data_IF_824991006523
#
_entry.id   IF_824991006523
#
_cell.length_a   1.000
_cell.length_b   1.000
_cell.length_c   1.000
_cell.angle_alpha   90.00
_cell.angle_beta   90.00
_cell.angle_gamma   90.00
#
_symmetry.space_group_name_H-M   'P 1'
#
loop_
_entity.id
_entity.type
_entity.pdbx_description
1 polymer ?
#
# COMPACT_ATOMS: atom_id res chain seq x y z
N UNK A 1 -28.14 19.71 -16.37
CA UNK A 1 -27.11 19.06 -15.94
C UNK A 1 -27.09 18.59 -15.02
N UNK A 2 -26.24 17.16 -14.54
CA UNK A 2 -26.38 16.08 -13.45
C UNK A 2 -24.76 16.71 -12.85
N UNK A 3 -25.28 17.14 -11.96
CA UNK A 3 -24.30 17.26 -11.03
C UNK A 3 -23.56 16.08 -10.43
N UNK A 4 -22.61 15.75 -10.81
CA UNK A 4 -21.63 14.63 -10.66
C UNK A 4 -21.34 15.46 -8.91
N UNK A 5 -21.99 14.24 -7.91
CA UNK A 5 -21.41 14.48 -6.61
C UNK A 5 -20.02 14.32 -6.28
N UNK A 6 -19.47 14.91 -6.53
CA UNK A 6 -17.85 15.12 -5.90
C UNK A 6 -17.97 13.68 -4.49
N UNK A 7 -17.57 13.20 -4.73
CA UNK A 7 -17.41 11.86 -3.94
C UNK A 7 -16.56 12.39 -3.23
N UNK A 8 -16.55 13.11 -1.82
CA UNK A 8 -15.55 13.67 -0.76
C UNK A 8 -14.78 12.32 -0.56
N UNK A 9 -13.67 11.69 -1.78
CA UNK A 9 -12.82 10.99 -1.60
C UNK A 9 -11.38 11.32 -1.12
N UNK A 10 -11.70 10.97 0.52
CA UNK A 10 -10.48 11.42 1.16
C UNK A 10 -8.92 11.57 0.33
N UNK A 11 -8.83 10.02 -0.66
CA UNK A 11 -7.77 9.35 -1.44
C UNK A 11 -7.25 10.18 -2.54
N UNK A 12 -8.12 11.02 -2.82
CA UNK A 12 -7.40 11.39 -5.04
C UNK A 12 -6.18 11.59 -4.98
N UNK A 13 -5.15 12.08 -3.99
CA UNK A 13 -3.76 12.46 -4.35
C UNK A 13 -3.16 11.21 -3.70
N UNK A 14 -3.54 10.30 -2.95
CA UNK A 14 -2.87 9.51 -2.15
C UNK A 14 -2.90 7.99 -2.21
N UNK A 15 -3.98 7.78 -2.98
CA UNK A 15 -3.85 6.18 -3.09
C UNK A 15 -3.13 5.77 -3.98
N UNK A 16 -2.74 4.38 -3.35
CA UNK A 16 -1.35 3.38 -3.80
C UNK A 16 -2.34 3.18 -5.47
N UNK A 17 -3.59 2.99 -5.84
CA UNK A 17 -3.46 2.47 -7.11
C UNK A 17 -3.02 4.06 -8.09
N UNK A 18 -3.51 4.60 -7.53
CA UNK A 18 -2.91 6.09 -8.37
C UNK A 18 -1.84 6.41 -8.54
N UNK A 19 -0.47 5.76 -7.78
CA UNK A 19 0.26 5.98 -7.92
C UNK A 19 1.06 4.92 -8.92
N UNK A 20 0.68 3.50 -8.55
CA UNK A 20 1.04 2.44 -9.40
C UNK A 20 0.36 2.34 -11.09
N UNK A 21 -0.21 3.12 -11.24
CA UNK A 21 -1.34 3.90 -12.55
C UNK A 21 -0.20 4.87 -13.03
N UNK A 22 0.25 5.83 -12.07
CA UNK A 22 0.99 6.57 -12.88
C UNK A 22 2.54 5.94 -13.23
N UNK A 23 2.87 5.19 -12.58
CA UNK A 23 4.12 4.28 -12.93
C UNK A 23 3.56 3.07 -13.71
N UNK A 24 3.17 3.15 -14.59
CA UNK A 24 2.25 2.24 -15.48
C UNK A 24 2.36 0.71 -15.25
N UNK A 25 2.61 0.42 -13.95
CA UNK A 25 2.45 -1.10 -13.38
C UNK A 25 0.66 -1.78 -13.30
N UNK A 26 0.29 -1.31 -13.21
CA UNK A 26 -1.61 -1.63 -13.58
C UNK A 26 -2.02 -0.93 -14.07
N UNK A 27 -2.76 -1.61 -14.52
CA UNK A 27 -3.67 -1.00 -15.72
C UNK A 27 -5.60 -1.66 -15.24
N UNK A 28 -6.53 -1.47 -15.45
CA UNK A 28 -7.62 -1.10 -15.52
C UNK A 28 -8.21 -2.76 -15.32
N UNK A 29 -8.19 -3.40 -16.42
CA UNK A 29 -8.00 -4.95 -16.39
C UNK A 29 -7.72 -5.61 -15.40
N UNK A 30 -6.26 -5.04 -14.78
CA UNK A 30 -5.80 -5.99 -13.93
C UNK A 30 -6.19 -5.68 -12.41
N UNK A 31 -6.85 -4.17 -12.43
CA UNK A 31 -7.59 -4.21 -11.13
C UNK A 31 -8.73 -5.17 -11.12
N UNK A 32 -9.48 -5.01 -12.29
CA UNK A 32 -10.88 -6.06 -12.15
C UNK A 32 -10.12 -7.57 -11.72
N UNK A 33 -9.16 -8.43 -12.17
CA UNK A 33 -8.59 -9.31 -11.73
C UNK A 33 -8.30 -9.42 -10.31
N UNK A 34 -7.56 -8.91 -10.08
CA UNK A 34 -7.09 -8.35 -8.67
C UNK A 34 -8.01 -8.70 -7.65
N UNK A 35 -9.53 -7.49 -7.93
CA UNK A 35 -10.58 -7.39 -7.03
C UNK A 35 -11.61 -8.98 -6.92
N UNK A 36 -11.36 -9.70 -8.14
CA UNK A 36 -11.86 -11.03 -7.90
C UNK A 36 -11.00 -12.48 -7.29
N UNK A 37 -9.57 -11.99 -7.11
CA UNK A 37 -9.21 -12.72 -6.45
C UNK A 37 -8.78 -12.73 -4.64
N UNK A 38 -8.40 -13.64 -4.31
CA UNK A 38 -8.45 -13.52 -2.42
C UNK A 38 -6.79 -12.74 -2.20
N UNK A 39 -6.66 -12.58 -0.82
CA UNK A 39 -5.66 -11.69 -0.67
C UNK A 39 -4.29 -13.09 -0.66
N UNK A 40 -4.82 -14.16 -0.05
CA UNK A 40 -4.20 -15.40 0.06
C UNK A 40 -3.87 -15.85 -1.62
N UNK A 41 -4.40 -15.70 -2.29
CA UNK A 41 -4.07 -16.13 -3.99
C UNK A 41 -2.90 -15.10 -4.70
N UNK A 42 -3.42 -13.68 -4.09
CA UNK A 42 -2.60 -12.69 -4.36
C UNK A 42 -1.05 -12.77 -4.10
N UNK A 43 -1.14 -13.47 -2.81
CA UNK A 43 0.20 -13.57 -1.80
C UNK A 43 0.73 -14.65 -2.78
N UNK A 44 0.23 -16.01 -3.03
CA UNK A 44 1.12 -16.79 -3.39
C UNK A 44 1.39 -16.24 -5.04
N UNK A 45 0.43 -15.46 -5.73
CA UNK A 45 0.83 -15.22 -7.37
C UNK A 45 1.97 -14.56 -7.06
N UNK A 46 2.35 -13.69 -6.33
CA UNK A 46 3.54 -12.44 -6.48
C UNK A 46 4.85 -13.42 -6.12
N UNK A 47 4.82 -14.78 -4.81
CA UNK A 47 5.79 -15.42 -4.62
C UNK A 47 6.17 -16.27 -5.51
N UNK A 48 5.28 -16.58 -6.40
CA UNK A 48 5.57 -17.76 -7.63
C UNK A 48 6.37 -16.90 -8.43
N UNK A 49 5.54 -15.86 -9.00
CA UNK A 49 6.46 -14.53 -10.16
C UNK A 49 7.92 -14.47 -9.38
N UNK A 50 7.86 -14.29 -8.20
CA UNK A 50 9.44 -13.75 -7.54
C UNK A 50 10.19 -15.12 -7.36
N UNK A 51 9.56 -16.19 -7.23
CA UNK A 51 10.33 -17.51 -7.34
C UNK A 51 10.97 -17.90 -8.43
N UNK A 52 10.06 -17.38 -9.85
CA UNK A 52 10.49 -17.34 -11.30
C UNK A 52 11.75 -16.90 -11.70
N UNK A 53 11.99 -15.72 -11.09
CA UNK A 53 13.58 -15.06 -11.19
C UNK A 53 14.50 -15.74 -10.83
N UNK A 54 14.42 -16.69 -9.59
CA UNK A 54 15.29 -17.44 -9.31
C UNK A 54 15.53 -19.64 -9.69
N UNK A 55 15.01 -19.46 -10.50
CA UNK A 55 14.99 -20.60 -11.13
C UNK A 55 13.89 -21.72 -9.83
N UNK A 56 13.12 -20.99 -9.43
CA UNK A 56 12.12 -21.42 -8.57
C UNK A 56 12.75 -22.44 -7.52
N UNK A 57 13.93 -22.08 -6.67
CA UNK A 57 14.74 -22.26 -5.84
C UNK A 57 14.59 -21.22 -4.52
N UNK A 58 13.44 -20.87 -4.10
CA UNK A 58 13.13 -20.14 -3.20
C UNK A 58 14.08 -20.67 -1.51
N UNK A 59 14.65 -22.11 -1.38
CA UNK A 59 15.21 -22.40 -0.07
C UNK A 59 16.30 -21.46 0.45
N UNK A 60 15.96 -21.34 1.62
CA UNK A 60 16.84 -20.48 2.70
C UNK A 60 16.41 -19.18 2.76
N UNK A 61 14.93 -18.59 2.22
CA UNK A 61 14.41 -17.88 2.85
C UNK A 61 13.46 -17.35 4.24
N UNK A 62 13.81 -17.78 5.30
CA UNK A 62 12.98 -17.37 6.18
C UNK A 62 11.20 -16.64 6.15
N UNK A 63 10.68 -16.83 5.24
CA UNK A 63 9.66 -16.26 4.77
C UNK A 63 8.29 -16.50 5.81
N UNK A 64 8.12 -17.20 6.83
CA UNK A 64 7.19 -17.33 7.70
C UNK A 64 7.54 -16.15 9.17
N UNK A 65 9.05 -15.76 9.17
CA UNK A 65 9.72 -15.18 10.32
C UNK A 65 9.41 -13.39 9.70
N UNK A 66 9.00 -13.43 8.48
CA UNK A 66 8.87 -11.84 7.59
C UNK A 66 7.62 -11.74 7.19
N UNK A 67 7.11 -12.53 7.29
CA UNK A 67 5.23 -12.39 6.88
C UNK A 67 4.62 -11.31 7.43
N UNK A 68 4.83 -11.91 8.96
CA UNK A 68 4.19 -10.52 9.45
C UNK A 68 4.98 -8.82 9.48
N UNK A 69 6.10 -8.81 8.98
CA UNK A 69 6.32 -7.58 8.49
C UNK A 69 5.90 -6.84 7.36
N UNK A 70 5.91 -7.88 6.58
CA UNK A 70 5.38 -7.61 4.74
C UNK A 70 3.49 -7.24 5.24
N UNK A 71 3.18 -7.60 5.88
CA UNK A 71 1.61 -7.34 6.10
C UNK A 71 1.40 -6.19 7.12
N UNK A 72 2.98 -5.94 8.69
CA UNK A 72 2.65 -4.48 9.01
C UNK A 72 2.88 -3.26 7.58
N UNK A 73 4.11 -3.45 7.20
CA UNK A 73 4.35 -2.37 5.85
C UNK A 73 3.02 -1.88 5.31
N UNK A 74 2.62 -2.70 4.83
CA UNK A 74 1.19 -2.99 3.85
C UNK A 74 0.00 -2.46 4.30
N UNK A 75 -0.61 -2.86 5.77
CA UNK A 75 -1.07 -2.19 6.55
C UNK A 75 -1.01 -0.13 6.99
N UNK A 76 0.73 -0.07 6.91
CA UNK A 76 0.71 1.15 7.33
C UNK A 76 0.63 1.81 6.27
N UNK A 77 1.22 1.53 5.04
CA UNK A 77 0.98 2.25 3.69
C UNK A 77 -0.49 2.68 3.27
N UNK A 78 -1.29 1.23 3.36
CA UNK A 78 -2.61 1.43 3.50
C UNK A 78 -3.74 2.74 4.05
N UNK A 79 -3.20 2.47 5.72
CA UNK A 79 -3.91 3.35 6.48
C UNK A 79 -3.17 5.09 5.79
N UNK A 80 -2.30 5.09 5.70
CA UNK A 80 -1.24 6.66 5.61
C UNK A 80 -1.85 7.38 4.37
N UNK A 81 -2.35 6.31 3.08
CA UNK A 81 -2.82 6.01 1.68
C UNK A 81 -4.64 7.19 2.06
N UNK A 82 -4.96 6.04 2.90
CA UNK A 82 -6.55 6.12 3.22
C UNK A 82 -6.97 7.63 3.83
N UNK A 83 -5.93 8.16 4.97
CA UNK A 83 -6.39 8.52 5.89
C UNK A 83 -5.82 10.45 5.46
N UNK A 84 -6.38 11.52 6.11
CA UNK A 84 -5.69 12.75 5.87
C UNK A 84 -4.58 12.79 6.71
N UNK A 85 -4.70 12.65 7.92
CA UNK A 85 -3.61 12.81 8.93
C UNK A 85 -3.16 11.39 9.42
N UNK A 86 -1.59 11.24 10.41
CA UNK A 86 -0.94 10.29 10.63
C UNK A 86 -1.82 9.93 12.28
N UNK A 87 -2.58 11.07 12.96
CA UNK A 87 -3.59 10.81 14.21
C UNK A 87 -4.41 9.90 13.60
N UNK A 88 -4.82 10.28 12.18
CA UNK A 88 -6.43 9.03 11.64
C UNK A 88 -5.71 7.92 11.44
N UNK A 89 -4.48 7.90 11.04
CA UNK A 89 -4.53 6.74 10.25
C UNK A 89 -3.81 5.49 11.56
N UNK A 90 -3.13 6.16 12.59
CA UNK A 90 -2.80 5.38 14.28
C UNK A 90 -3.92 4.94 14.48
N UNK A 91 -5.42 5.89 14.75
CA UNK A 91 -6.79 5.08 15.23
C UNK A 91 -7.02 4.14 13.76
N UNK A 92 -7.09 4.26 12.99
CA UNK A 92 -7.47 3.15 12.22
C UNK A 92 -6.97 1.89 12.53
N UNK A 93 -5.22 2.37 12.69
CA UNK A 93 -4.54 0.82 12.53
C UNK A 93 -4.94 0.53 14.14
N UNK A 94 -5.71 1.43 15.15
CA UNK A 94 -5.74 0.69 16.66
C UNK A 94 -4.86 0.56 17.30
N UNK A 95 -3.47 1.33 16.79
CA UNK A 95 -2.24 1.72 17.48
C UNK A 95 -2.16 3.12 17.99
N UNK A 96 -0.91 3.25 19.24
CA UNK A 96 -0.82 4.75 19.40
C UNK A 96 0.35 5.54 18.79
N UNK A 97 0.01 6.82 18.59
CA UNK A 97 0.59 8.15 17.65
C UNK A 97 2.28 7.72 17.37
N UNK A 98 2.44 7.25 19.21
CA UNK A 98 4.24 7.30 18.82
C UNK A 98 4.51 5.43 18.35
N UNK A 99 3.83 4.61 18.22
CA UNK A 99 4.32 3.27 17.54
C UNK A 99 3.91 3.81 16.22
N UNK A 100 2.54 4.34 15.54
CA UNK A 100 2.60 4.39 14.19
C UNK A 100 4.28 5.18 14.16
N UNK A 101 4.66 6.46 14.32
CA UNK A 101 5.82 7.17 14.41
C UNK A 101 7.58 6.25 14.33
N UNK A 102 7.18 5.17 15.38
CA UNK A 102 8.26 3.77 15.03
C UNK A 102 7.48 3.05 13.83
N UNK A 103 6.96 2.70 13.86
CA UNK A 103 6.47 2.00 12.23
C UNK A 103 6.86 2.56 11.48
N UNK A 104 6.81 3.72 10.64
CA UNK A 104 6.88 4.47 9.47
C UNK A 104 8.03 4.87 9.25
N UNK A 105 9.29 4.81 10.34
CA UNK A 105 10.54 4.21 10.42
C UNK A 105 11.47 2.98 10.14
N UNK A 106 10.69 2.01 11.18
CA UNK A 106 11.50 0.79 10.99
C UNK A 106 10.46 0.24 9.45
N UNK A 107 9.76 0.26 9.26
CA UNK A 107 9.34 -0.31 7.70
C UNK A 107 9.47 0.87 5.89
N UNK A 108 10.35 1.54 6.42
CA UNK A 108 10.61 2.98 5.14
C UNK A 108 9.72 3.32 4.52
N UNK A 109 8.26 3.60 5.51
CA UNK A 109 7.10 3.92 4.72
C UNK A 109 7.52 5.51 4.48
N UNK A 110 8.54 5.98 4.20
CA UNK A 110 8.63 7.90 4.28
C UNK A 110 8.57 8.01 3.10
N UNK A 111 8.63 7.24 2.02
CA UNK A 111 8.40 7.83 0.40
C UNK A 111 6.95 8.43 0.48
N UNK A 112 5.91 7.40 0.64
CA UNK A 112 4.75 7.65 0.65
C UNK A 112 4.59 9.11 0.84
N UNK A 113 5.10 9.45 2.17
CA UNK A 113 4.64 10.45 2.47
C UNK A 113 5.56 12.24 1.84
N UNK A 114 6.76 12.04 1.49
CA UNK A 114 7.47 12.64 0.72
C UNK A 114 6.92 13.59 -0.49
N UNK A 115 5.74 12.47 -1.23
CA UNK A 115 5.29 13.10 -2.63
C UNK A 115 4.22 14.49 -2.24
N UNK A 116 3.98 14.21 -0.65
CA UNK A 116 2.92 15.21 -0.14
C UNK A 116 3.46 16.79 0.20
N UNK A 117 4.86 16.71 0.24
CA UNK A 117 5.10 18.55 0.25
C UNK A 117 5.51 19.00 -1.05
N UNK A 118 5.34 18.66 -2.34
CA UNK A 118 5.84 19.32 -3.43
C UNK A 118 4.76 20.10 -4.08
N UNK A 119 3.08 19.76 -3.00
CA UNK A 119 1.91 20.50 -3.47
C UNK A 119 1.54 21.67 -3.25
N UNK A 120 1.93 21.98 -2.20
CA UNK A 120 2.01 23.18 -1.10
C UNK A 120 2.60 24.74 -2.00
N UNK A 121 3.21 24.14 -2.53
CA UNK A 121 3.10 25.50 -3.38
C UNK A 121 3.38 25.46 -5.09
N UNK A 122 2.33 25.84 -5.77
CA UNK A 122 2.01 26.48 -7.10
C UNK A 122 0.31 26.70 -7.04
#
# INVERSE_FOLDING_TARGET
>A
MRKSSKKNLTTQNKSVIFKLKAKNLINDSLLVSINNLTLEDLISIKLELSANHINNRPYGFSLWSKASYIMKDSLIRFALSTTNSKKSAARFLGITDSELYQAIKRYEVAELLEDNNNVETL
#
